data_IF_903167983044
#
_entry.id   IF_903167983044
#
_cell.length_a   1.000
_cell.length_b   1.000
_cell.length_c   1.000
_cell.angle_alpha   90.00
_cell.angle_beta   90.00
_cell.angle_gamma   90.00
#
_symmetry.space_group_name_H-M   'P 1'
#
loop_
_entity.id
_entity.type
_entity.pdbx_description
1 polymer ?
#
# COMPACT_ATOMS: atom_id res chain seq x y z
N UNK A 1 -36.36 28.26 -41.99
CA UNK A 1 -35.19 29.12 -40.83
C UNK A 1 -35.91 29.43 -39.69
N UNK A 2 -34.62 29.27 -38.72
CA UNK A 2 -34.02 30.20 -37.83
C UNK A 2 -35.16 29.95 -36.40
N UNK A 3 -35.33 29.68 -35.30
CA UNK A 3 -33.72 29.45 -34.67
C UNK A 3 -33.82 28.23 -34.03
N UNK A 4 -32.65 27.63 -33.75
CA UNK A 4 -31.49 27.85 -32.86
C UNK A 4 -31.21 27.88 -31.51
N UNK A 5 -31.67 27.32 -30.65
CA UNK A 5 -30.90 27.62 -29.31
C UNK A 5 -31.40 25.89 -28.08
N UNK A 6 -30.82 24.77 -28.97
CA UNK A 6 -30.25 23.71 -28.31
C UNK A 6 -29.03 23.75 -27.68
N UNK A 7 -28.91 24.48 -26.40
CA UNK A 7 -27.83 23.94 -25.44
C UNK A 7 -28.51 24.04 -24.10
N UNK A 8 -29.74 23.10 -23.95
CA UNK A 8 -29.34 21.98 -22.60
C UNK A 8 -28.74 20.89 -22.88
N UNK A 9 -27.64 21.13 -22.29
CA UNK A 9 -26.63 19.76 -21.97
C UNK A 9 -25.41 20.20 -21.49
N UNK A 10 -25.19 20.71 -20.68
CA UNK A 10 -24.54 20.19 -19.59
C UNK A 10 -23.43 19.42 -19.40
N UNK A 11 -22.55 20.04 -20.04
CA UNK A 11 -21.42 19.56 -20.46
C UNK A 11 -20.41 19.75 -19.23
N UNK A 12 -21.03 18.65 -17.83
CA UNK A 12 -20.20 18.76 -16.71
C UNK A 12 -19.20 17.61 -17.15
N UNK A 13 -17.91 18.08 -18.08
CA UNK A 13 -16.99 16.92 -17.81
C UNK A 13 -16.43 16.83 -16.28
N UNK A 14 -16.77 15.65 -15.82
CA UNK A 14 -16.37 15.44 -14.13
C UNK A 14 -15.00 15.02 -14.84
N UNK A 15 -14.38 15.81 -14.49
CA UNK A 15 -12.78 15.63 -13.54
C UNK A 15 -13.38 14.77 -12.31
N UNK A 16 -12.91 13.16 -12.98
CA UNK A 16 -12.77 12.39 -11.69
C UNK A 16 -11.09 12.28 -12.05
N UNK A 17 -10.60 13.38 -10.75
CA UNK A 17 -9.34 13.41 -10.34
C UNK A 17 -9.25 12.12 -9.38
N UNK A 18 -8.91 11.21 -10.22
CA UNK A 18 -8.28 9.79 -9.38
C UNK A 18 -7.38 10.03 -8.25
N UNK A 19 -7.67 11.27 -7.14
CA UNK A 19 -6.81 11.11 -5.74
C UNK A 19 -5.96 10.49 -5.91
N UNK A 20 -4.92 9.49 -6.10
CA UNK A 20 -4.40 8.53 -5.54
C UNK A 20 -3.71 9.04 -4.01
N UNK A 21 -4.49 8.11 -2.98
CA UNK A 21 -4.11 8.76 -1.66
C UNK A 21 -2.89 7.92 -1.52
N UNK A 22 -1.86 8.82 -1.02
CA UNK A 22 -0.77 8.07 -0.71
C UNK A 22 -1.11 7.13 0.77
N UNK A 23 -0.56 5.90 1.46
CA UNK A 23 -0.53 4.93 2.41
C UNK A 23 -0.82 5.98 3.61
N UNK A 24 -1.80 5.60 4.86
CA UNK A 24 -1.98 6.13 5.68
C UNK A 24 -1.03 5.58 7.15
N UNK A 25 0.33 5.75 7.43
CA UNK A 25 1.09 4.96 8.26
C UNK A 25 0.95 5.02 9.10
N UNK A 26 -0.77 5.97 10.28
CA UNK A 26 -0.70 5.28 11.58
C UNK A 26 -2.03 4.77 11.53
N UNK A 27 -2.61 4.22 10.29
CA UNK A 27 -3.45 2.75 9.82
C UNK A 27 -2.60 1.85 9.79
N UNK A 28 -1.46 2.15 8.67
CA UNK A 28 -0.36 1.16 8.95
C UNK A 28 0.11 0.15 10.01
N UNK A 29 0.67 1.62 10.84
CA UNK A 29 1.07 0.72 12.64
C UNK A 29 0.07 0.01 12.81
N UNK A 30 -1.39 0.44 12.98
CA UNK A 30 -2.10 -0.41 13.68
C UNK A 30 -2.34 -1.54 13.19
N UNK A 31 -2.22 -1.75 11.76
CA UNK A 31 -2.40 -3.06 10.66
C UNK A 31 -0.97 -4.21 11.40
N UNK A 32 0.13 -3.32 11.40
CA UNK A 32 1.22 -3.75 11.51
C UNK A 32 1.52 -4.70 12.50
N UNK A 33 0.86 -4.76 13.81
CA UNK A 33 1.11 -5.61 15.16
C UNK A 33 1.51 -7.23 14.62
N UNK A 34 1.41 -7.71 13.89
CA UNK A 34 1.36 -9.25 13.05
C UNK A 34 2.48 -9.34 12.62
N UNK A 35 2.73 -8.66 12.00
CA UNK A 35 4.21 -8.03 11.46
C UNK A 35 5.36 -7.97 11.84
N UNK A 36 5.37 -7.39 12.55
CA UNK A 36 6.33 -7.04 14.15
C UNK A 36 6.86 -8.10 14.48
N UNK A 37 6.39 -9.59 14.41
CA UNK A 37 6.77 -10.87 15.68
C UNK A 37 8.11 -10.87 14.31
N UNK A 38 8.07 -11.32 13.08
CA UNK A 38 9.34 -11.73 12.09
C UNK A 38 10.17 -10.59 11.39
N UNK A 39 9.66 -9.44 11.18
CA UNK A 39 10.11 -8.22 10.52
C UNK A 39 10.48 -7.01 12.12
N UNK A 40 10.30 -6.88 12.98
CA UNK A 40 11.00 -6.20 14.00
C UNK A 40 9.69 -5.05 14.25
N UNK A 41 9.60 -5.14 15.53
CA UNK A 41 8.60 -3.78 16.20
C UNK A 41 9.23 -2.22 15.58
N UNK A 42 9.62 -2.22 15.00
CA UNK A 42 10.78 -0.76 14.26
C UNK A 42 11.56 -1.30 12.54
N UNK A 43 10.28 -2.61 12.29
CA UNK A 43 10.92 -2.86 11.13
C UNK A 43 12.15 -3.71 10.89
N UNK A 44 13.06 -3.62 11.85
CA UNK A 44 14.18 -4.14 11.71
C UNK A 44 14.38 -5.47 12.54
N UNK A 45 14.42 -6.95 11.81
CA UNK A 45 14.03 -8.09 11.90
C UNK A 45 15.46 -8.52 12.76
N UNK A 46 15.21 -9.34 14.58
CA UNK A 46 16.30 -9.46 14.89
C UNK A 46 17.09 -10.93 14.51
N UNK A 47 16.56 -11.21 13.41
CA UNK A 47 17.63 -12.22 12.97
C UNK A 47 17.88 -12.19 11.13
N UNK A 48 18.58 -12.66 9.91
CA UNK A 48 19.13 -12.94 9.04
C UNK A 48 18.23 -13.62 8.25
N UNK A 49 17.04 -14.36 8.65
CA UNK A 49 15.82 -14.88 8.22
C UNK A 49 14.97 -13.95 7.62
N UNK A 50 14.38 -13.19 8.23
CA UNK A 50 13.66 -12.00 7.74
C UNK A 50 13.97 -10.41 7.54
N UNK A 51 13.40 -10.20 6.41
CA UNK A 51 14.07 -9.02 5.55
C UNK A 51 13.70 -7.69 6.59
N UNK A 52 14.57 -6.94 7.11
CA UNK A 52 14.63 -5.72 7.58
C UNK A 52 13.64 -4.72 6.14
N UNK A 53 12.27 -4.12 6.94
CA UNK A 53 11.21 -3.17 6.14
C UNK A 53 11.51 -1.68 6.33
N UNK A 54 12.04 -1.31 7.43
CA UNK A 54 12.42 -0.09 7.91
C UNK A 54 12.93 0.96 7.05
N UNK A 55 12.48 1.90 6.66
CA UNK A 55 12.69 2.56 5.46
C UNK A 55 12.98 2.25 4.27
N UNK A 56 12.40 1.15 3.63
CA UNK A 56 12.29 0.45 2.51
C UNK A 56 11.60 1.55 1.64
N UNK A 57 11.80 1.52 0.16
CA UNK A 57 10.91 2.40 -0.65
C UNK A 57 9.64 2.15 -0.55
N UNK A 58 8.27 2.69 -0.25
CA UNK A 58 7.01 2.46 -0.29
C UNK A 58 6.27 1.78 -1.42
N UNK A 59 7.04 2.12 -2.72
CA UNK A 59 6.52 1.63 -3.63
C UNK A 59 7.21 0.24 -3.80
N UNK A 60 8.41 -0.19 -3.58
CA UNK A 60 8.70 -1.51 -3.85
C UNK A 60 7.80 -2.25 -2.32
N UNK A 61 7.66 -1.62 -1.26
CA UNK A 61 7.13 -2.70 0.15
C UNK A 61 5.96 -2.99 -0.36
N UNK A 62 5.07 -2.29 -1.39
CA UNK A 62 3.16 -2.16 -1.82
C UNK A 62 3.76 -3.40 -3.19
N UNK A 63 4.22 -3.22 -3.88
CA UNK A 63 4.77 -4.60 -4.83
C UNK A 63 4.89 -5.45 -4.21
N UNK A 64 5.61 -5.73 -3.80
CA UNK A 64 5.87 -6.78 -3.05
C UNK A 64 4.83 -7.56 -2.08
N UNK A 65 4.25 -6.93 -1.33
CA UNK A 65 3.14 -7.15 -0.90
C UNK A 65 2.16 -7.75 -1.72
N UNK A 66 1.63 -7.11 -2.96
CA UNK A 66 1.02 -7.02 -3.95
C UNK A 66 1.42 -8.72 -4.76
N UNK A 67 2.73 -8.79 -5.22
CA UNK A 67 3.22 -10.01 -5.31
C UNK A 67 3.14 -11.14 -4.67
N UNK A 68 2.93 -11.28 -3.21
CA UNK A 68 2.92 -12.46 -2.50
C UNK A 68 0.89 -12.55 -2.70
N UNK A 69 0.42 -11.90 -2.57
CA UNK A 69 -1.70 -11.67 -2.40
C UNK A 69 -1.60 -12.67 -4.01
N UNK A 70 -1.37 -12.20 -4.51
CA UNK A 70 -1.76 -12.50 -6.03
C UNK A 70 -1.15 -13.61 -6.66
N UNK A 71 0.04 -14.32 -5.94
CA UNK A 71 1.01 -15.39 -6.08
C UNK A 71 2.03 -15.38 -7.01
N UNK A 72 2.40 -13.82 -7.88
CA UNK A 72 3.71 -13.69 -8.91
C UNK A 72 4.52 -14.03 -7.53
N UNK A 73 4.69 -13.77 -6.15
CA UNK A 73 5.84 -13.96 -5.54
C UNK A 73 5.96 -15.28 -4.28
N UNK A 74 6.16 -16.10 -5.02
CA UNK A 74 5.38 -17.12 -3.89
C UNK A 74 6.63 -17.77 -2.45
N UNK A 75 5.63 -17.36 -1.34
CA UNK A 75 6.48 -17.70 -0.10
C UNK A 75 5.45 -18.19 0.98
N UNK A 76 6.02 -19.20 1.60
CA UNK A 76 4.68 -20.02 1.89
C UNK A 76 4.29 -19.15 3.77
N UNK A 77 5.59 -18.50 3.89
CA UNK A 77 5.34 -17.83 5.34
C UNK A 77 4.68 -16.72 5.13
N UNK A 78 5.17 -15.72 3.75
CA UNK A 78 3.73 -14.33 3.82
C UNK A 78 2.95 -14.63 2.82
N UNK A 79 2.41 -15.84 1.60
CA UNK A 79 1.51 -15.96 1.34
C UNK A 79 0.23 -15.81 2.73
N UNK A 80 -0.07 -16.49 3.60
CA UNK A 80 -1.02 -16.30 4.94
C UNK A 80 -1.34 -15.10 5.34
N UNK A 81 -0.17 -14.29 5.23
CA UNK A 81 0.17 -12.90 5.95
C UNK A 81 -0.55 -11.68 5.18
N UNK A 82 -0.72 -11.72 4.09
CA UNK A 82 -1.56 -11.03 2.86
C UNK A 82 -2.72 -11.18 2.21
N UNK A 83 -3.39 -12.72 2.45
CA UNK A 83 -4.48 -13.10 2.29
C UNK A 83 -5.24 -12.31 2.51
N UNK A 84 -5.67 -11.72 3.60
CA UNK A 84 -6.63 -10.90 4.14
C UNK A 84 -6.53 -9.44 3.92
N UNK A 85 -5.47 -9.07 3.46
CA UNK A 85 -5.45 -7.24 3.28
C UNK A 85 -6.20 -6.74 2.25
N UNK A 86 -7.16 -5.95 2.67
CA UNK A 86 -6.87 -4.73 0.86
C UNK A 86 -6.02 -4.24 0.54
N UNK A 87 -6.53 -3.90 -0.59
CA UNK A 87 -4.99 -2.87 -1.51
C UNK A 87 -4.81 -1.51 -0.78
N UNK A 88 -6.08 -1.35 0.03
CA UNK A 88 -5.56 0.10 1.15
C UNK A 88 -4.86 -0.44 2.10
N UNK A 89 -5.14 -1.20 3.26
CA UNK A 89 -3.87 -2.24 4.17
C UNK A 89 -2.71 -2.33 3.47
N UNK A 90 -2.43 -2.62 2.65
CA UNK A 90 -1.07 -3.10 1.71
C UNK A 90 -0.14 -1.58 1.64
N UNK A 91 -1.27 -0.63 1.33
CA UNK A 91 -0.81 0.96 0.89
C UNK A 91 -0.22 1.47 2.48
N UNK A 92 -1.28 1.27 3.18
CA UNK A 92 -1.22 1.84 4.48
C UNK A 92 0.13 1.31 5.05
N UNK A 93 0.19 -0.03 4.93
CA UNK A 93 1.38 -1.55 5.57
C UNK A 93 2.76 -0.58 4.80
N UNK A 94 2.73 -0.55 3.44
CA UNK A 94 4.29 -0.37 2.83
C UNK A 94 4.49 1.42 3.36
N UNK A 95 3.39 2.29 3.41
CA UNK A 95 3.56 3.77 4.05
C UNK A 95 4.17 4.25 5.35
N UNK A 96 3.75 2.96 6.18
CA UNK A 96 4.15 2.84 7.77
C UNK A 96 5.42 2.33 7.57
N UNK A 97 5.88 1.27 7.02
CA UNK A 97 7.46 1.14 7.10
C UNK A 97 8.28 1.54 6.00
N UNK A 98 7.96 2.51 5.41
CA UNK A 98 8.68 3.26 4.64
C UNK A 98 9.14 4.70 5.34
N UNK A 99 8.74 4.74 6.07
CA UNK A 99 8.35 6.26 7.09
C UNK A 99 9.27 6.03 8.24
N UNK A 100 9.89 4.78 8.63
CA UNK A 100 10.85 4.51 9.63
C UNK A 100 12.38 4.62 9.01
N UNK A 101 13.22 4.93 9.98
CA UNK A 101 14.21 5.15 9.87
C UNK A 101 15.41 3.64 9.18
N UNK A 102 16.17 3.85 8.43
CA UNK A 102 16.74 3.09 7.48
C UNK A 102 17.77 2.80 8.53
N UNK A 103 18.49 1.50 9.08
CA UNK A 103 19.91 1.33 9.19
C UNK A 103 20.78 0.90 8.48
N UNK A 104 21.65 1.78 8.51
CA UNK A 104 23.04 2.00 7.47
C UNK A 104 23.91 0.47 7.99
#
# INVERSE_FOLDING_TARGET
MKQLASIVSILCLSLFAVVSHAGDAEAGKAKSVTCAACHGGEGISPTDIWPNLAGQKEQYLLAQLKAFKDGTRVNAQMAPMVANLSEEDMANLAAYYSSMGCKE
#
